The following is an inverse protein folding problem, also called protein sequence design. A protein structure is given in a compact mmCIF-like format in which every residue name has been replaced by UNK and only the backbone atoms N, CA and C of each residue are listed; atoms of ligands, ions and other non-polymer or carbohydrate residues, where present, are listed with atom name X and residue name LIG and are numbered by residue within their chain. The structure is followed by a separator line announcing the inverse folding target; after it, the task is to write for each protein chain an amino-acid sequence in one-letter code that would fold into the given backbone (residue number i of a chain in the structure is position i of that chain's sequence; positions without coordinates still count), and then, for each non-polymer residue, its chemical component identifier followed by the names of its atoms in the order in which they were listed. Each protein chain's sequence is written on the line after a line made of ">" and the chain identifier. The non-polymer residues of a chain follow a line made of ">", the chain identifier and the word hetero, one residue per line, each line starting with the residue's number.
data_IF_786233531894
#
_entry.id   IF_786233531894
#
_cell.length_a   1.000
_cell.length_b   1.000
_cell.length_c   1.000
_cell.angle_alpha   90.00
_cell.angle_beta   90.00
_cell.angle_gamma   90.00
#
_symmetry.space_group_name_H-M   'P 1'
#
loop_
_entity.id
_entity.type
_entity.pdbx_description
1 polymer ?
#
# COMPACT_ATOMS: atom_id res chain seq x y z
N UNK A 1 -40.63 22.64 41.34
CA UNK A 1 -40.45 21.63 40.96
C UNK A 1 -40.48 20.60 42.03
N UNK A 2 -41.12 19.77 42.24
CA UNK A 2 -40.82 18.38 43.31
C UNK A 2 -39.56 17.75 43.28
N UNK A 3 -38.67 17.83 44.23
CA UNK A 3 -37.30 17.34 43.79
C UNK A 3 -36.94 15.86 43.18
N UNK A 4 -37.75 15.44 43.10
CA UNK A 4 -37.79 14.02 42.07
C UNK A 4 -37.83 14.60 40.53
N UNK A 5 -38.39 15.62 40.02
CA UNK A 5 -38.96 15.74 38.60
C UNK A 5 -37.37 16.62 38.76
N UNK A 6 -37.18 17.34 39.20
CA UNK A 6 -35.04 17.88 39.13
C UNK A 6 -34.54 16.75 39.42
N UNK A 7 -34.24 15.55 39.59
CA UNK A 7 -33.14 14.38 39.71
C UNK A 7 -33.87 13.87 38.58
N UNK A 8 -34.83 13.17 37.95
CA UNK A 8 -35.21 12.69 36.67
C UNK A 8 -34.46 13.95 35.43
N UNK A 9 -35.18 14.91 35.76
CA UNK A 9 -34.62 15.60 34.64
C UNK A 9 -33.06 15.94 34.49
N UNK A 10 -32.20 16.14 35.75
CA UNK A 10 -31.08 15.86 35.50
C UNK A 10 -30.40 14.62 35.06
N UNK A 11 -30.65 13.85 35.46
CA UNK A 11 -30.82 12.39 35.08
C UNK A 11 -30.69 12.18 33.52
N UNK A 12 -31.60 12.62 32.86
CA UNK A 12 -31.74 12.45 31.30
C UNK A 12 -31.49 13.63 30.72
N UNK A 13 -30.81 14.50 31.11
CA UNK A 13 -29.84 15.43 30.74
C UNK A 13 -28.34 15.01 30.56
N UNK A 14 -28.07 14.35 31.51
CA UNK A 14 -26.63 13.39 31.85
C UNK A 14 -26.67 12.29 31.02
N UNK A 15 -27.50 11.23 30.90
CA UNK A 15 -27.96 9.76 29.79
C UNK A 15 -27.83 10.86 28.42
N UNK A 16 -28.20 11.86 28.09
CA UNK A 16 -27.93 12.10 26.94
C UNK A 16 -27.18 12.32 26.25
N UNK A 17 -26.20 13.56 27.13
CA UNK A 17 -24.98 13.87 27.02
C UNK A 17 -24.27 12.85 27.09
N UNK A 18 -24.24 12.05 27.86
CA UNK A 18 -23.28 10.69 27.45
C UNK A 18 -23.40 9.95 26.00
N UNK A 19 -24.64 9.89 26.12
CA UNK A 19 -25.00 8.62 24.82
C UNK A 19 -24.71 10.29 23.46
N UNK A 20 -24.19 10.83 23.46
CA UNK A 20 -24.32 11.81 22.64
C UNK A 20 -22.53 12.27 22.23
N UNK A 21 -21.65 11.34 23.19
CA UNK A 21 -20.44 11.32 23.37
C UNK A 21 -20.56 10.55 22.39
N UNK A 22 -21.09 9.19 22.22
CA UNK A 22 -20.78 7.70 21.49
C UNK A 22 -21.14 8.41 20.30
N UNK A 23 -22.28 8.70 19.90
CA UNK A 23 -22.57 9.72 18.20
C UNK A 23 -21.67 10.56 17.87
N UNK A 24 -21.08 11.39 18.57
CA UNK A 24 -19.62 12.49 18.21
C UNK A 24 -18.74 11.76 17.52
N UNK A 25 -18.22 10.63 18.31
CA UNK A 25 -16.78 10.23 18.32
C UNK A 25 -17.07 8.64 17.63
N UNK A 26 -18.07 7.79 17.71
CA UNK A 26 -18.15 6.56 17.02
C UNK A 26 -19.18 6.50 16.08
N UNK A 27 -18.79 6.85 15.08
CA UNK A 27 -19.17 6.96 13.63
C UNK A 27 -18.75 6.22 12.57
N UNK A 28 -19.73 5.18 11.80
CA UNK A 28 -19.15 4.16 11.06
C UNK A 28 -18.13 5.05 9.92
N UNK A 29 -17.07 4.35 9.36
CA UNK A 29 -16.28 5.20 8.31
C UNK A 29 -17.28 4.19 6.96
N UNK A 30 -18.21 3.79 7.25
CA UNK A 30 -18.89 2.80 6.12
C UNK A 30 -19.37 4.36 5.73
N UNK A 31 -19.52 4.30 4.17
CA UNK A 31 -20.59 5.02 3.14
C UNK A 31 -20.65 3.66 2.23
N UNK A 32 -22.16 4.45 1.65
CA UNK A 32 -22.84 3.17 0.89
C UNK A 32 -23.87 3.88 -0.30
N UNK A 33 -23.61 3.49 -1.23
CA UNK A 33 -24.09 4.06 -2.34
C UNK A 33 -23.62 4.30 -3.56
N UNK A 34 -22.24 3.70 -3.74
CA UNK A 34 -21.13 4.28 -4.24
C UNK A 34 -21.12 3.28 -5.21
N UNK A 35 -20.73 4.00 -6.45
CA UNK A 35 -20.30 2.68 -7.80
C UNK A 35 -19.08 2.93 -7.59
N UNK A 36 -18.81 1.21 -7.61
CA UNK A 36 -16.93 0.78 -7.75
C UNK A 36 -16.89 1.13 -9.30
N UNK A 37 -15.42 1.76 -9.30
CA UNK A 37 -14.27 2.25 -10.20
C UNK A 37 -13.75 1.17 -10.73
N UNK A 38 -13.16 1.34 -11.85
CA UNK A 38 -12.37 0.19 -12.03
C UNK A 38 -11.65 0.71 -13.72
N UNK A 39 -10.27 1.01 -13.71
CA UNK A 39 -9.14 1.14 -15.32
C UNK A 39 -9.71 0.10 -16.29
N UNK A 40 -10.00 0.86 -17.27
CA UNK A 40 -10.33 -0.22 -18.35
C UNK A 40 -9.16 -0.33 -19.17
N UNK A 41 -7.81 -0.08 -18.50
CA UNK A 41 -6.58 -1.12 -18.92
C UNK A 41 -6.14 -2.38 -18.52
N UNK A 42 -6.10 -2.95 -19.45
CA UNK A 42 -5.57 -4.34 -19.30
C UNK A 42 -4.39 -4.29 -18.30
N UNK A 43 -4.73 -5.41 -16.93
CA UNK A 43 -4.11 -5.17 -15.87
C UNK A 43 -3.54 -6.12 -15.91
N UNK A 44 -1.60 -5.69 -15.09
CA UNK A 44 -0.31 -6.40 -15.66
C UNK A 44 -0.29 -7.87 -14.87
N UNK A 45 -1.07 -7.96 -13.75
CA UNK A 45 -1.53 -9.62 -13.76
C UNK A 45 -2.69 -10.31 -13.90
N UNK A 46 -3.05 -11.95 -13.95
CA UNK A 46 -4.22 -11.89 -14.24
C UNK A 46 -4.25 -12.95 -12.63
N UNK A 47 -3.62 -12.94 -11.82
CA UNK A 47 -3.83 -13.62 -10.47
C UNK A 47 -2.59 -12.51 -9.91
N UNK A 48 -3.44 -13.01 -8.38
CA UNK A 48 -2.42 -12.11 -7.26
C UNK A 48 -2.69 -13.14 -5.67
N UNK A 49 -1.34 -12.89 -5.35
CA UNK A 49 -0.98 -14.07 -3.93
C UNK A 49 -1.00 -13.41 -3.06
N UNK A 50 -1.43 -13.03 -2.12
CA UNK A 50 -1.38 -12.56 -0.55
C UNK A 50 -1.15 -13.64 0.33
N UNK A 51 -0.24 -13.26 0.82
CA UNK A 51 0.37 -13.91 2.19
C UNK A 51 0.41 -12.52 3.24
N UNK A 52 -0.26 -13.05 4.33
CA UNK A 52 -0.31 -11.90 5.36
C UNK A 52 0.30 -13.35 6.69
N UNK A 53 1.31 -12.89 7.08
CA UNK A 53 2.27 -13.55 8.46
C UNK A 53 1.72 -12.38 9.71
N UNK A 54 0.69 -13.55 10.68
CA UNK A 54 -0.38 -12.41 11.29
C UNK A 54 1.01 -11.88 12.50
N UNK A 55 0.93 -10.65 13.15
CA UNK A 55 1.98 -10.31 14.25
C UNK A 55 3.53 -10.03 13.86
N UNK A 56 3.49 -10.34 12.75
CA UNK A 56 5.37 -9.91 12.34
C UNK A 56 5.92 -8.60 12.13
N UNK A 57 6.51 -8.44 12.32
CA UNK A 57 7.27 -6.95 13.12
C UNK A 57 8.47 -6.69 11.76
N UNK A 58 8.09 -5.62 11.07
CA UNK A 58 9.05 -5.21 10.08
C UNK A 58 11.30 -5.35 10.36
N UNK A 59 10.87 -4.76 11.99
CA UNK A 59 12.54 -5.09 11.92
C UNK A 59 13.12 -6.75 12.22
N UNK A 60 11.82 -7.50 12.75
CA UNK A 60 12.27 -9.23 12.80
C UNK A 60 12.64 -9.65 11.72
N UNK A 61 11.87 -9.27 9.91
CA UNK A 61 12.10 -9.95 9.11
C UNK A 61 13.25 -9.35 8.40
N UNK A 62 13.57 -7.79 8.55
CA UNK A 62 14.99 -7.11 7.60
C UNK A 62 16.09 -7.26 8.39
N UNK A 63 16.16 -7.54 10.02
CA UNK A 63 16.85 -7.59 10.35
C UNK A 63 17.84 -8.98 10.28
N UNK A 64 19.54 -8.58 9.81
CA UNK A 64 20.49 -9.97 9.71
C UNK A 64 20.53 -10.49 10.56
N UNK A 65 20.86 -11.78 10.82
CA UNK A 65 21.54 -12.65 11.79
C UNK A 65 23.00 -12.20 12.27
N UNK A 66 23.67 -12.46 13.71
CA UNK A 66 24.93 -11.77 13.56
C UNK A 66 26.13 -12.38 13.18
N UNK A 67 25.69 -13.11 12.06
CA UNK A 67 26.74 -13.82 11.02
C UNK A 67 26.34 -13.29 9.41
N UNK A 68 26.07 -12.20 9.55
CA UNK A 68 25.19 -11.46 7.83
C UNK A 68 24.05 -11.89 7.29
N UNK A 69 23.88 -13.41 7.70
CA UNK A 69 22.89 -14.00 6.57
C UNK A 69 20.93 -13.36 7.21
N UNK A 70 20.56 -13.62 6.47
CA UNK A 70 18.73 -13.22 6.43
C UNK A 70 18.62 -14.37 6.68
N UNK A 71 17.31 -14.36 8.23
CA UNK A 71 16.57 -15.24 8.31
C UNK A 71 15.75 -15.96 7.22
N UNK A 72 15.13 -15.09 6.68
CA UNK A 72 14.48 -14.99 5.30
C UNK A 72 14.94 -14.49 3.79
N UNK A 73 16.01 -15.54 3.95
CA UNK A 73 16.48 -15.39 2.59
C UNK A 73 15.86 -15.59 1.17
N UNK A 74 14.93 -16.23 1.48
CA UNK A 74 14.05 -16.20 -0.32
C UNK A 74 13.63 -14.77 -0.24
N UNK A 75 12.57 -14.14 0.91
CA UNK A 75 12.07 -12.76 0.57
C UNK A 75 13.42 -11.61 0.42
N UNK A 76 14.39 -12.31 1.70
CA UNK A 76 15.67 -10.92 0.84
C UNK A 76 16.20 -10.78 -0.41
N UNK A 77 16.22 -12.02 -0.80
CA UNK A 77 16.70 -12.16 -2.08
C UNK A 77 15.52 -10.96 -3.01
N UNK A 78 14.17 -11.62 -2.97
CA UNK A 78 13.12 -10.82 -3.22
C UNK A 78 13.36 -9.36 -3.69
N UNK A 79 13.76 -9.20 -2.04
CA UNK A 79 13.81 -7.05 -1.93
C UNK A 79 15.46 -7.30 -2.60
N UNK A 80 16.11 -7.77 -3.06
CA UNK A 80 17.65 -7.27 -3.56
C UNK A 80 17.56 -7.47 -5.18
N UNK A 81 17.19 -8.31 -5.77
CA UNK A 81 16.86 -8.80 -7.19
C UNK A 81 15.37 -8.14 -7.68
N UNK A 82 14.18 -8.67 -7.24
CA UNK A 82 13.09 -9.06 -8.13
C UNK A 82 11.35 -8.17 -7.37
N UNK A 83 12.10 -7.29 -7.02
CA UNK A 83 10.67 -6.87 -5.81
C UNK A 83 10.74 -5.20 -5.75
N UNK A 84 9.69 -4.85 -4.36
CA UNK A 84 10.31 -3.39 -4.09
C UNK A 84 9.58 -3.54 -3.25
N UNK A 85 10.12 -3.39 -1.92
CA UNK A 85 10.11 -3.55 -0.58
C UNK A 85 10.15 -1.54 0.63
N UNK A 86 9.24 -2.45 1.84
CA UNK A 86 9.45 -0.93 2.29
C UNK A 86 8.38 -1.39 3.62
N UNK A 87 8.23 -0.32 4.63
CA UNK A 87 7.56 -0.45 5.69
C UNK A 87 5.96 -0.36 5.24
N UNK A 88 4.78 -1.11 5.68
CA UNK A 88 3.39 -0.66 5.93
C UNK A 88 3.29 -0.38 7.36
N UNK A 89 2.81 1.13 7.53
CA UNK A 89 2.20 1.50 8.80
C UNK A 89 0.68 1.44 8.74
N UNK A 90 0.98 0.59 9.92
CA UNK A 90 -1.07 -0.16 10.24
C UNK A 90 -1.43 0.89 11.78
N UNK A 91 -2.54 1.59 12.09
CA UNK A 91 -3.24 2.03 13.03
C UNK A 91 -3.75 1.25 13.84
N UNK A 92 -3.70 2.25 14.91
CA UNK A 92 -4.77 1.49 15.93
C UNK A 92 -6.05 1.28 15.80
N UNK A 93 -6.60 0.73 16.97
CA UNK A 93 -6.34 -1.09 17.43
C UNK A 93 -5.15 -1.68 16.59
N UNK A 94 -4.41 -1.62 16.79
CA UNK A 94 -3.63 -2.87 16.35
C UNK A 94 -3.66 -4.48 15.96
N UNK A 95 -5.00 -4.67 15.99
CA UNK A 95 -5.59 -5.80 16.06
C UNK A 95 -5.78 -6.74 14.76
N UNK A 96 -5.96 -8.14 14.83
CA UNK A 96 -6.04 -8.87 13.75
C UNK A 96 -6.97 -8.30 12.44
N UNK A 97 -8.39 -8.59 13.24
CA UNK A 97 -8.75 -7.88 12.15
C UNK A 97 -8.84 -6.08 11.44
N UNK A 98 -8.77 -5.42 12.33
CA UNK A 98 -8.91 -4.13 11.67
C UNK A 98 -7.55 -3.88 10.98
N UNK A 99 -6.63 -4.56 11.32
CA UNK A 99 -5.32 -4.71 10.37
C UNK A 99 -5.54 -5.54 8.73
N UNK A 100 -6.57 -6.77 8.71
CA UNK A 100 -6.82 -7.31 7.74
C UNK A 100 -8.06 -6.68 6.51
N UNK A 101 -8.90 -5.88 7.59
CA UNK A 101 -9.56 -5.12 6.75
C UNK A 101 -9.01 -3.71 6.47
N UNK A 102 -7.69 -3.53 6.87
CA UNK A 102 -7.18 -2.05 6.21
C UNK A 102 -6.39 -2.64 4.79
N UNK A 103 -5.61 -3.59 5.16
CA UNK A 103 -5.36 -4.48 3.81
C UNK A 103 -5.61 -4.93 2.68
N UNK A 104 -6.99 -5.42 2.81
CA UNK A 104 -8.06 -5.83 2.01
C UNK A 104 -9.44 -5.34 1.31
N UNK A 105 -9.79 -4.69 2.17
CA UNK A 105 -10.74 -3.26 1.92
C UNK A 105 -10.11 -1.53 1.58
N UNK A 106 -9.40 -1.52 1.93
CA UNK A 106 -8.45 -0.21 2.31
C UNK A 106 -8.80 0.80 3.14
N UNK A 107 -9.56 0.38 4.13
CA UNK A 107 -9.99 0.94 5.06
C UNK A 107 -9.80 0.97 6.23
N UNK A 108 -9.71 2.19 7.60
CA UNK A 108 -9.66 1.99 8.76
C UNK A 108 -10.49 1.79 9.91
N UNK A 109 -11.27 0.59 10.30
CA UNK A 109 -11.84 0.27 11.33
C UNK A 109 -12.16 1.27 12.67
N UNK A 110 -13.21 1.58 12.68
CA UNK A 110 -13.22 2.47 14.17
C UNK A 110 -13.08 1.45 15.18
N UNK A 111 -12.39 1.98 16.52
CA UNK A 111 -12.64 1.35 18.15
C UNK A 111 -13.88 1.09 18.35
N UNK A 112 -14.76 1.61 17.81
CA UNK A 112 -16.00 0.89 18.33
C UNK A 112 -16.72 0.05 17.28
N UNK A 113 -16.68 -0.16 16.38
CA UNK A 113 -16.62 -0.86 15.80
C UNK A 113 -16.37 -2.63 15.71
N UNK A 114 -14.95 -2.76 16.44
CA UNK A 114 -14.41 -3.27 17.23
C UNK A 114 -15.10 -4.18 18.54
N UNK A 115 -15.34 -2.78 19.48
CA UNK A 115 -16.12 -2.85 20.64
C UNK A 115 -17.51 -3.88 21.04
N UNK A 116 -18.31 -3.91 19.38
CA UNK A 116 -19.63 -4.13 19.88
C UNK A 116 -19.19 -5.78 18.97
N UNK A 117 -18.36 -6.43 18.54
CA UNK A 117 -18.41 -7.32 17.88
C UNK A 117 -17.07 -8.06 17.87
N UNK A 118 -16.50 -8.22 18.65
CA UNK A 118 -15.10 -8.69 18.74
C UNK A 118 -15.19 -10.14 17.79
N UNK A 119 -16.03 -11.14 17.38
CA UNK A 119 -15.91 -12.11 16.36
C UNK A 119 -16.81 -12.14 15.58
N UNK A 120 -17.56 -11.60 15.38
CA UNK A 120 -18.53 -11.25 14.11
C UNK A 120 -18.56 -10.08 13.37
N UNK A 121 -18.63 -9.54 12.14
CA UNK A 121 -19.04 -8.34 11.78
C UNK A 121 -20.25 -8.13 11.53
N UNK A 122 -20.94 -6.98 12.23
CA UNK A 122 -22.18 -6.66 12.39
C UNK A 122 -22.83 -5.97 10.82
N UNK A 123 -21.69 -5.30 10.00
CA UNK A 123 -21.75 -4.51 8.87
C UNK A 123 -20.28 -5.34 7.67
N UNK A 124 -21.19 -5.83 6.47
CA UNK A 124 -21.07 -5.64 5.50
C UNK A 124 -20.18 -4.84 4.72
N UNK A 125 -19.00 -5.16 3.99
CA UNK A 125 -17.78 -4.26 3.32
C UNK A 125 -17.62 -4.59 2.32
N UNK A 126 -17.17 -3.73 1.23
CA UNK A 126 -16.44 -4.28 0.11
C UNK A 126 -15.41 -4.59 0.11
N UNK A 127 -14.44 -5.09 -0.60
CA UNK A 127 -13.18 -5.55 -0.32
C UNK A 127 -12.80 -6.26 -1.74
N UNK A 128 -10.99 -6.31 -2.33
CA UNK A 128 -10.73 -6.97 -3.07
C UNK A 128 -10.92 -7.85 -3.60
N UNK A 129 -11.44 -8.80 -2.66
CA UNK A 129 -12.13 -10.36 -2.68
C UNK A 129 -13.31 -10.49 -2.97
N UNK A 130 -14.24 -9.11 -2.64
CA UNK A 130 -15.55 -9.35 -3.53
C UNK A 130 -15.47 -8.86 -5.20
N UNK A 131 -14.42 -7.91 -5.20
CA UNK A 131 -14.20 -7.51 -6.62
C UNK A 131 -13.59 -8.43 -7.41
N UNK A 132 -13.04 -9.26 -6.82
CA UNK A 132 -12.25 -10.37 -7.86
C UNK A 132 -13.39 -11.52 -8.14
N UNK A 133 -12.56 -12.23 -9.53
CA UNK A 133 -13.62 -13.35 -10.19
C UNK A 133 -13.40 -14.29 -9.07
N UNK A 134 -12.55 -14.82 -8.29
CA UNK A 134 -12.66 -15.64 -7.62
C UNK A 134 -11.64 -16.00 -6.51
N UNK A 135 -11.27 -15.61 -5.29
CA UNK A 135 -10.54 -15.72 -4.33
C UNK A 135 -10.80 -17.26 -3.38
N UNK A 136 -9.57 -18.04 -3.31
CA UNK A 136 -9.27 -19.09 -2.64
C UNK A 136 -8.17 -18.52 -1.33
N UNK A 137 -8.88 -19.27 -0.23
CA UNK A 137 -8.59 -18.55 1.51
C UNK A 137 -8.03 -19.52 2.15
N UNK A 138 -6.74 -19.47 2.49
CA UNK A 138 -6.48 -20.50 3.95
C UNK A 138 -5.87 -20.00 4.99
N UNK A 139 -6.13 -20.51 5.90
CA UNK A 139 -5.59 -19.91 7.44
C UNK A 139 -7.17 -20.23 8.57
N UNK A 140 -7.11 -18.90 9.35
CA UNK A 140 -7.58 -19.38 10.57
C UNK A 140 -8.80 -19.09 9.82
N UNK A 141 -9.88 -19.79 10.97
CA UNK A 141 -11.54 -19.58 10.99
C UNK A 141 -12.10 -18.38 11.87
N UNK A 142 -11.35 -17.82 12.43
CA UNK A 142 -11.48 -16.10 12.63
C UNK A 142 -11.27 -15.16 11.90
N UNK A 143 -10.51 -15.30 10.53
CA UNK A 143 -10.14 -14.38 9.81
C UNK A 143 -10.92 -14.38 8.44
N UNK A 144 -10.79 -16.08 7.81
CA UNK A 144 -11.08 -16.29 6.58
C UNK A 144 -12.87 -15.67 6.35
N UNK A 145 -13.52 -16.20 7.30
CA UNK A 145 -15.24 -16.09 7.16
C UNK A 145 -15.92 -14.67 6.73
N UNK A 146 -15.11 -13.16 7.56
CA UNK A 146 -15.36 -12.15 6.97
C UNK A 146 -15.30 -11.72 5.83
N UNK A 147 -14.44 -12.58 5.40
CA UNK A 147 -14.53 -11.38 3.89
C UNK A 147 -15.20 -12.98 2.87
N UNK A 148 -15.78 -13.94 3.53
CA UNK A 148 -16.61 -14.88 2.68
C UNK A 148 -18.15 -14.67 2.36
N UNK A 149 -18.06 -14.16 4.13
CA UNK A 149 -19.92 -13.80 4.61
C UNK A 149 -19.84 -12.62 3.96
N UNK A 150 -19.17 -11.33 3.61
CA UNK A 150 -19.20 -10.42 2.76
C UNK A 150 -19.46 -10.20 1.62
N UNK A 151 -18.78 -11.52 0.83
CA UNK A 151 -18.39 -11.54 -0.86
C UNK A 151 -20.00 -11.91 -1.43
N UNK A 152 -20.73 -11.12 -2.33
CA UNK A 152 -21.64 -10.84 -3.17
C UNK A 152 -21.47 -12.58 -4.10
N UNK A 153 -21.63 -13.48 -3.38
CA UNK A 153 -21.97 -14.66 -4.05
C UNK A 153 -20.97 -15.97 -3.94
N UNK A 154 -20.86 -17.24 -4.38
CA UNK A 154 -20.39 -18.18 -3.89
C UNK A 154 -18.89 -18.20 -4.87
N UNK A 155 -18.20 -16.98 -4.66
CA UNK A 155 -16.33 -16.68 -5.06
C UNK A 155 -15.19 -16.97 -4.21
N UNK A 156 -15.92 -16.91 -3.43
CA UNK A 156 -14.79 -16.82 -2.16
C UNK A 156 -14.76 -18.10 -1.24
N UNK A 157 -13.64 -18.74 -1.61
CA UNK A 157 -13.69 -20.26 -1.06
C UNK A 157 -12.90 -20.28 0.17
N UNK A 158 -12.97 -20.75 1.32
CA UNK A 158 -12.43 -20.86 2.55
C UNK A 158 -12.32 -22.33 2.84
N UNK A 159 -11.27 -22.43 3.37
CA UNK A 159 -10.46 -23.15 3.63
C UNK A 159 -9.80 -23.34 4.88
N UNK A 160 -10.18 -24.11 5.99
CA UNK A 160 -9.47 -23.47 7.81
C UNK A 160 -9.45 -24.61 8.05
N UNK A 161 -8.26 -24.60 9.70
CA UNK A 161 -7.98 -25.86 10.12
C UNK A 161 -8.95 -25.60 11.50
N UNK A 162 -9.44 -26.73 11.76
CA UNK A 162 -10.48 -26.28 12.99
C UNK A 162 -9.98 -25.85 14.12
N UNK A 163 -11.11 -24.92 14.73
CA UNK A 163 -10.75 -23.57 15.90
C UNK A 163 -10.32 -24.47 17.03
N UNK A 164 -10.56 -25.44 17.17
CA UNK A 164 -9.85 -26.39 17.97
C UNK A 164 -8.14 -26.57 18.37
N UNK A 165 -7.41 -26.00 17.36
CA UNK A 165 -6.08 -26.39 16.97
C UNK A 165 -5.76 -24.71 16.85
N UNK A 166 -6.17 -23.58 17.51
CA UNK A 166 -5.97 -22.47 17.58
C UNK A 166 -5.42 -22.64 19.34
N UNK A 167 -4.78 -23.22 19.88
CA UNK A 167 -4.23 -23.69 20.94
C UNK A 167 -3.17 -22.25 21.18
N UNK A 168 -3.41 -21.14 21.81
CA UNK A 168 -2.93 -19.75 22.15
C UNK A 168 -1.47 -20.30 23.16
N UNK A 169 -1.58 -21.77 24.06
CA UNK A 169 -0.99 -21.98 24.70
C UNK A 169 0.05 -23.41 24.31
N UNK A 170 -0.17 -23.74 23.29
CA UNK A 170 0.81 -24.85 22.69
C UNK A 170 1.92 -24.55 22.29
N UNK A 171 2.76 -25.80 22.86
CA UNK A 171 4.11 -25.22 22.60
C UNK A 171 5.30 -25.02 21.44
N UNK A 172 4.11 -25.06 20.31
CA UNK A 172 4.63 -24.91 19.16
C UNK A 172 3.02 -24.57 17.81
N UNK A 173 3.45 -23.34 18.03
CA UNK A 173 2.14 -22.79 16.99
C UNK A 173 2.48 -22.36 15.42
N UNK A 174 3.62 -22.83 15.22
CA UNK A 174 4.08 -22.91 14.19
C UNK A 174 3.81 -24.12 12.89
N UNK A 175 3.20 -24.96 13.83
CA UNK A 175 2.46 -26.14 12.72
C UNK A 175 0.90 -25.49 12.65
N UNK A 176 0.49 -24.32 12.57
CA UNK A 176 -0.94 -23.72 11.87
C UNK A 176 -0.20 -22.92 10.96
N UNK A 177 0.62 -22.48 10.17
CA UNK A 177 1.98 -22.07 8.89
C UNK A 177 1.57 -23.22 8.35
N UNK A 178 2.16 -24.43 9.11
CA UNK A 178 2.40 -25.56 8.55
C UNK A 178 1.53 -26.46 7.70
N UNK A 179 0.37 -26.06 8.58
CA UNK A 179 -0.80 -26.31 7.97
C UNK A 179 -1.11 -25.86 6.94
N UNK A 180 -1.41 -24.04 6.89
CA UNK A 180 -1.51 -23.74 5.19
C UNK A 180 -0.75 -24.09 3.86
N UNK A 181 0.18 -24.10 3.95
CA UNK A 181 1.51 -24.07 3.30
C UNK A 181 1.35 -25.83 2.83
N UNK A 182 1.32 -26.76 3.74
CA UNK A 182 0.47 -28.40 3.09
C UNK A 182 -0.63 -28.42 2.57
N UNK A 183 -1.92 -27.86 2.83
CA UNK A 183 -3.01 -27.79 2.46
C UNK A 183 -2.86 -26.73 0.57
N UNK A 184 -2.07 -25.53 0.45
CA UNK A 184 -1.79 -25.17 -0.35
C UNK A 184 -0.74 -25.88 -1.69
N UNK A 185 0.23 -26.80 -0.77
CA UNK A 185 0.79 -27.58 -1.78
C UNK A 185 0.13 -28.41 -2.34
N UNK A 186 -0.95 -29.29 -1.39
CA UNK A 186 -1.22 -30.34 -1.97
C UNK A 186 -2.33 -29.83 -2.94
N UNK A 187 -3.56 -28.84 -2.69
CA UNK A 187 -4.10 -28.23 -3.48
C UNK A 187 -3.52 -27.97 -5.25
N UNK A 188 -2.49 -27.36 -5.10
CA UNK A 188 -1.41 -27.30 -6.44
C UNK A 188 -1.11 -28.23 -7.10
N UNK A 189 -0.70 -29.41 -6.48
CA UNK A 189 -0.18 -30.82 -6.61
C UNK A 189 -1.61 -31.86 -6.98
N UNK A 190 -2.51 -31.28 -6.43
CA UNK A 190 -3.62 -32.21 -7.39
C UNK A 190 -4.02 -31.62 -8.19
N UNK A 191 -3.82 -30.46 -8.55
CA UNK A 191 -4.35 -29.44 -9.89
C UNK A 191 -3.10 -29.89 -10.88
N UNK A 192 -1.79 -29.99 -10.76
CA UNK A 192 -1.17 -30.25 -11.76
C UNK A 192 -1.27 -32.06 -12.26
N UNK A 193 -1.55 -32.69 -11.32
CA UNK A 193 -1.86 -34.17 -11.31
C UNK A 193 -2.87 -34.53 -11.95
N UNK A 194 -4.20 -33.82 -11.93
CA UNK A 194 -5.62 -33.76 -12.35
C UNK A 194 -5.50 -33.01 -13.96
N UNK A 195 -4.59 -32.67 -14.30
CA UNK A 195 -4.40 -32.56 -15.68
C UNK A 195 -5.10 -33.20 -16.85
N UNK A 196 -5.33 -34.27 -16.86
CA UNK A 196 -5.90 -35.02 -17.87
C UNK A 196 -7.31 -35.27 -17.88
N UNK A 197 -8.20 -34.67 -18.45
CA UNK A 197 -9.93 -34.92 -18.08
C UNK A 197 -10.34 -36.18 -18.67
N UNK A 198 -11.38 -36.95 -18.51
CA UNK A 198 -12.77 -37.37 -18.10
C UNK A 198 -13.42 -35.60 -18.19
N UNK A 199 -14.55 -35.36 -18.78
CA UNK A 199 -15.36 -33.77 -18.27
C UNK A 199 -15.91 -34.65 -17.12
N UNK A 200 -15.63 -33.84 -16.07
CA UNK A 200 -16.71 -34.09 -14.71
C UNK A 200 -16.43 -32.44 -14.12
N UNK A 201 -17.32 -32.34 -13.15
CA UNK A 201 -17.28 -31.23 -12.51
C UNK A 201 -15.51 -30.58 -11.72
N UNK A 202 -15.15 -31.48 -11.98
CA UNK A 202 -13.30 -31.15 -11.53
C UNK A 202 -12.82 -30.13 -12.81
N UNK A 203 -13.69 -30.23 -13.96
CA UNK A 203 -13.20 -29.59 -15.55
C UNK A 203 -13.28 -28.07 -14.88
N UNK A 204 -14.81 -27.57 -14.77
CA UNK A 204 -14.76 -26.54 -14.45
C UNK A 204 -14.19 -25.82 -13.31
N UNK A 205 -14.01 -26.65 -12.46
CA UNK A 205 -12.58 -25.99 -11.34
C UNK A 205 -11.51 -25.92 -12.06
N UNK A 206 -10.69 -26.31 -12.52
CA UNK A 206 -9.44 -26.48 -13.42
C UNK A 206 -9.84 -25.17 -14.31
N UNK A 207 -11.13 -24.81 -14.69
CA UNK A 207 -11.08 -23.33 -15.97
C UNK A 207 -11.04 -22.28 -15.10
N UNK A 208 -11.88 -22.38 -13.94
CA UNK A 208 -11.81 -21.44 -13.41
C UNK A 208 -10.51 -20.71 -12.62
N UNK A 209 -9.48 -21.42 -12.38
CA UNK A 209 -8.53 -21.03 -11.66
C UNK A 209 -7.61 -20.44 -13.21
N UNK A 210 -7.59 -20.81 -14.09
CA UNK A 210 -6.98 -20.39 -15.74
C UNK A 210 -7.66 -18.71 -15.88
N UNK A 211 -8.73 -18.11 -15.32
CA UNK A 211 -8.91 -17.20 -15.34
C UNK A 211 -8.26 -15.93 -15.10
N UNK A 212 -8.94 -14.93 -15.24
CA UNK A 212 -8.22 -13.48 -14.74
C UNK A 212 -9.11 -13.23 -13.54
N UNK A 213 -8.19 -11.96 -12.78
CA UNK A 213 -9.02 -11.52 -11.83
C UNK A 213 -8.87 -12.56 -10.85
N UNK A 214 -7.85 -13.74 -10.25
CA UNK A 214 -8.64 -14.69 -9.22
C UNK A 214 -7.31 -14.19 -8.14
N UNK A 215 -7.95 -14.57 -6.99
CA UNK A 215 -7.24 -14.25 -5.71
C UNK A 215 -6.56 -15.15 -5.28
N UNK A 216 -5.41 -15.77 -4.44
CA UNK A 216 -4.84 -16.36 -3.73
C UNK A 216 -4.71 -16.12 -2.21
N UNK A 217 -5.16 -16.26 -0.95
CA UNK A 217 -4.98 -15.94 -0.17
C UNK A 217 -4.32 -16.57 1.23
N UNK A 218 -3.27 -16.21 1.90
CA UNK A 218 -2.24 -17.18 2.95
C UNK A 218 -2.54 -16.38 4.10
N UNK A 219 -3.48 -16.83 5.03
CA UNK A 219 -4.01 -16.26 6.28
C UNK A 219 -2.56 -17.21 7.57
N UNK A 220 -1.62 -16.26 8.22
CA UNK A 220 -0.53 -17.33 8.78
C UNK A 220 -0.61 -16.94 9.93
N UNK A 221 -1.00 -17.81 11.18
CA UNK A 221 -1.30 -17.19 12.18
C UNK A 221 0.16 -17.70 13.60
N UNK A 222 0.73 -18.58 13.07
CA UNK A 222 2.17 -18.91 13.76
C UNK A 222 2.36 -18.23 14.48
N UNK A 223 3.34 -17.14 13.71
CA UNK A 223 4.27 -15.88 14.47
C UNK A 223 3.31 -14.88 15.11
N UNK A 224 1.81 -14.74 15.62
CA UNK A 224 1.33 -13.61 16.55
C UNK A 224 0.96 -14.75 17.48
N UNK A 225 0.77 -15.88 16.95
CA UNK A 225 0.38 -16.84 18.87
C UNK A 225 1.75 -17.52 19.27
N UNK A 226 3.17 -17.27 18.61
CA UNK A 226 4.01 -17.46 19.31
C UNK A 226 4.52 -16.27 19.88
N UNK A 227 4.05 -15.56 19.23
CA UNK A 227 4.77 -14.06 19.85
C UNK A 227 3.76 -13.82 20.99
N UNK A 228 2.79 -14.01 21.45
CA UNK A 228 2.05 -13.96 22.70
C UNK A 228 2.63 -14.92 23.45
N UNK A 229 2.57 -16.41 22.89
CA UNK A 229 3.27 -16.92 24.18
C UNK A 229 4.32 -17.46 24.58
N UNK A 230 4.92 -16.76 23.75
CA UNK A 230 6.81 -16.91 23.43
C UNK A 230 7.83 -15.95 24.26
N UNK A 231 6.82 -14.86 23.32
CA UNK A 231 7.19 -13.19 22.99
C UNK A 231 8.18 -12.67 21.76
N UNK A 232 7.80 -12.04 21.25
CA UNK A 232 8.78 -11.47 20.49
C UNK A 232 10.61 -11.63 20.57
N UNK A 233 11.39 -12.24 19.57
CA UNK A 233 12.91 -12.46 19.70
C UNK A 233 13.00 -13.75 20.43
N UNK A 234 12.12 -14.94 20.76
CA UNK A 234 12.05 -16.37 21.13
C UNK A 234 12.42 -16.77 20.18
N UNK A 235 13.29 -18.35 20.34
CA UNK A 235 13.10 -18.73 19.45
C UNK A 235 12.18 -19.46 18.86
N UNK A 236 10.85 -19.85 19.16
CA UNK A 236 9.65 -20.18 18.66
C UNK A 236 9.46 -19.08 17.65
N UNK A 237 9.27 -17.88 17.77
CA UNK A 237 8.79 -16.89 16.97
C UNK A 237 9.74 -16.50 15.58
N UNK A 238 10.94 -16.48 16.47
CA UNK A 238 12.08 -16.09 14.60
C UNK A 238 12.17 -17.33 14.08
N UNK A 239 12.08 -18.76 14.54
CA UNK A 239 12.12 -19.45 13.86
C UNK A 239 10.73 -20.20 12.62
N UNK A 240 9.67 -19.18 13.93
CA UNK A 240 8.64 -19.07 12.57
C UNK A 240 8.40 -18.47 11.50
N UNK A 241 9.12 -17.31 11.58
CA UNK A 241 9.64 -16.72 10.47
C UNK A 241 10.26 -17.33 9.38
N UNK A 242 11.52 -17.94 9.63
CA UNK A 242 11.87 -18.75 8.59
C UNK A 242 11.22 -19.47 8.18
N UNK A 243 10.56 -20.71 9.21
CA UNK A 243 9.21 -21.22 8.34
C UNK A 243 8.64 -20.74 7.26
N UNK A 244 7.94 -19.85 7.96
CA UNK A 244 7.11 -18.73 6.60
C UNK A 244 8.10 -18.79 5.53
N UNK A 245 9.32 -18.56 5.35
CA UNK A 245 10.29 -17.53 4.16
C UNK A 245 10.11 -19.04 3.15
N UNK A 246 10.08 -19.81 4.04
CA UNK A 246 10.76 -21.46 3.71
C UNK A 246 9.65 -22.14 2.33
N UNK A 247 8.63 -21.71 3.78
CA UNK A 247 7.02 -21.96 2.99
C UNK A 247 6.69 -21.40 1.68
N UNK A 248 7.10 -20.02 1.02
CA UNK A 248 7.00 -18.96 0.62
C UNK A 248 7.98 -19.50 -1.27
N UNK A 249 9.25 -19.67 -0.32
CA UNK A 249 10.05 -20.13 -1.38
C UNK A 249 9.94 -21.71 -2.13
N UNK A 250 8.97 -22.55 -1.23
CA UNK A 250 8.80 -23.67 -1.51
C UNK A 250 7.50 -23.96 -2.75
N UNK A 251 6.89 -22.85 -2.31
CA UNK A 251 5.22 -22.40 -2.59
C UNK A 251 5.11 -21.85 -3.70
N UNK A 252 5.83 -20.75 -4.23
CA UNK A 252 6.13 -20.21 -5.59
C UNK A 252 6.33 -20.66 -6.86
N UNK A 253 7.60 -21.90 -7.32
CA UNK A 253 7.58 -22.65 -7.71
C UNK A 253 6.53 -23.70 -8.62
N UNK A 254 6.13 -24.10 -7.49
CA UNK A 254 4.62 -24.64 -7.60
C UNK A 254 3.41 -24.46 -8.59
N UNK A 255 3.31 -23.37 -7.98
CA UNK A 255 2.55 -22.46 -8.25
C UNK A 255 2.65 -22.07 -9.83
N UNK A 256 4.01 -21.36 -10.22
CA UNK A 256 4.71 -21.02 -11.47
C UNK A 256 4.49 -22.37 -12.42
N UNK A 257 4.76 -23.28 -12.20
CA UNK A 257 4.67 -24.65 -12.98
C UNK A 257 3.02 -24.41 -13.44
N UNK A 258 2.15 -24.47 -12.41
CA UNK A 258 0.81 -24.80 -12.82
C UNK A 258 0.38 -24.02 -13.93
N UNK A 259 0.65 -22.81 -13.49
CA UNK A 259 0.30 -21.20 -15.11
C UNK A 259 1.66 -21.66 -15.91
N UNK A 260 2.30 -22.79 -16.12
CA UNK A 260 3.28 -22.79 -17.30
C UNK A 260 4.62 -21.54 -17.23
N UNK A 261 4.50 -20.78 -15.97
CA UNK A 261 5.55 -19.75 -16.23
C UNK A 261 5.08 -18.25 -16.81
N UNK A 262 3.56 -18.42 -16.99
CA UNK A 262 2.96 -17.67 -17.96
C UNK A 262 3.54 -15.64 -17.62
N UNK A 263 4.33 -15.33 -16.20
CA UNK A 263 4.56 -14.41 -15.99
C UNK A 263 3.30 -13.53 -15.67
N UNK A 264 2.68 -13.91 -15.26
CA UNK A 264 0.84 -13.51 -14.96
C UNK A 264 0.53 -13.20 -13.48
N UNK A 265 1.48 -13.52 -12.38
CA UNK A 265 0.86 -13.63 -10.99
C UNK A 265 1.81 -12.64 -10.19
N UNK A 266 1.15 -11.89 -9.72
CA UNK A 266 2.14 -10.97 -8.61
C UNK A 266 1.54 -11.47 -7.04
N UNK A 267 2.51 -11.05 -6.35
CA UNK A 267 2.77 -11.60 -5.04
C UNK A 267 2.92 -10.23 -4.11
N UNK A 268 2.10 -10.28 -3.24
CA UNK A 268 2.40 -9.32 -1.70
C UNK A 268 2.28 -10.18 -0.59
N UNK A 269 3.13 -9.73 0.04
CA UNK A 269 3.62 -10.49 1.91
C UNK A 269 4.18 -9.22 2.33
N UNK A 270 2.99 -9.49 3.38
CA UNK A 270 3.11 -8.04 4.65
C UNK A 270 2.48 -9.10 5.83
N UNK A 271 2.12 -8.36 6.88
CA UNK A 271 1.83 -7.93 8.01
C UNK A 271 0.61 -7.65 8.28
N UNK A 272 -0.42 -7.81 9.08
CA UNK A 272 -1.55 -7.09 9.56
C UNK A 272 -1.28 -5.90 10.57
N UNK A 273 -0.52 -6.49 11.32
CA UNK A 273 0.01 -6.06 12.76
C UNK A 273 1.74 -6.72 12.89
N UNK A 274 2.48 -5.76 13.91
CA UNK A 274 3.45 -5.76 14.92
C UNK A 274 3.20 -6.58 16.16
N UNK A 275 4.07 -6.35 17.07
CA UNK A 275 4.15 -7.26 18.73
C UNK A 275 4.64 -6.50 19.24
N UNK A 276 4.51 -5.90 20.65
CA UNK A 276 5.37 -5.21 21.57
C UNK A 276 6.29 -6.77 22.21
N UNK A 277 7.19 -5.75 22.69
CA UNK A 277 8.26 -6.81 23.57
C UNK A 277 7.34 -7.54 24.52
N UNK A 278 6.65 -7.11 24.73
CA UNK A 278 5.86 -8.32 26.04
C UNK A 278 4.95 -9.35 25.39
N UNK A 279 4.80 -9.09 24.36
CA UNK A 279 4.24 -10.32 23.39
C UNK A 279 2.82 -9.34 23.94
N UNK A 280 2.50 -8.40 23.44
CA UNK A 280 1.58 -7.98 23.26
C UNK A 280 0.89 -7.21 21.99
N UNK A 281 -0.05 -7.05 21.74
CA UNK A 281 -0.54 -5.79 20.24
C UNK A 281 -1.93 -5.31 20.77
N UNK A 282 -2.60 -4.54 20.17
CA UNK A 282 -3.80 -3.60 19.94
C UNK A 282 -3.26 -1.87 20.41
N UNK A 283 -2.28 -1.94 20.73
CA UNK A 283 -1.79 -0.28 20.69
C UNK A 283 -0.83 0.35 19.70
N UNK A 284 -0.37 1.86 19.85
CA UNK A 284 0.21 2.17 19.20
C UNK A 284 1.86 1.91 18.65
N UNK A 285 2.62 1.56 19.18
CA UNK A 285 3.71 1.55 19.85
C UNK A 285 4.93 1.13 18.14
N UNK A 286 5.53 1.57 18.04
CA UNK A 286 6.23 1.06 16.48
C UNK A 286 6.42 -0.25 16.20
N UNK A 287 6.59 -1.01 17.24
CA UNK A 287 6.57 -2.27 16.83
C UNK A 287 5.89 -3.08 16.60
N UNK A 288 4.32 -2.86 16.75
CA UNK A 288 2.89 -2.65 16.73
C UNK A 288 2.68 -2.26 15.32
N UNK A 289 3.35 -1.18 14.51
CA UNK A 289 2.68 -0.32 13.73
C UNK A 289 3.43 -0.51 12.45
N UNK A 290 4.66 -0.71 12.58
CA UNK A 290 5.36 -1.34 11.23
C UNK A 290 5.70 -2.77 10.78
N UNK A 291 5.01 -3.22 9.73
CA UNK A 291 4.86 -4.28 9.47
C UNK A 291 5.44 -4.67 8.30
N UNK A 292 5.91 -5.47 7.37
CA UNK A 292 6.77 -5.38 6.44
C UNK A 292 6.11 -5.56 5.64
N UNK A 293 6.43 -5.04 4.03
CA UNK A 293 6.01 -5.01 2.66
C UNK A 293 6.78 -5.54 1.81
N UNK A 294 6.31 -6.88 1.03
CA UNK A 294 7.91 -6.93 0.07
C UNK A 294 6.52 -7.50 -1.19
N UNK A 295 7.13 -7.17 -2.27
CA UNK A 295 5.66 -7.54 -3.62
C UNK A 295 6.60 -7.43 -4.54
N UNK A 296 6.10 -8.26 -5.41
CA UNK A 296 7.07 -8.80 -6.97
C UNK A 296 6.37 -9.76 -7.22
N UNK A 297 6.86 -10.20 -8.96
CA UNK A 297 5.99 -10.79 -9.87
C UNK A 297 5.85 -9.70 -10.98
N UNK A 298 4.30 -10.04 -11.62
CA UNK A 298 3.76 -9.82 -13.00
C UNK A 298 3.53 -7.82 -12.41
N UNK A 299 3.80 -6.96 -12.95
CA UNK A 299 3.32 -5.86 -13.10
C UNK A 299 3.99 -5.07 -11.59
N UNK A 300 4.71 -5.39 -11.23
CA UNK A 300 5.72 -5.05 -10.15
C UNK A 300 7.18 -4.06 -10.14
N UNK A 301 7.31 -3.10 -10.15
CA UNK A 301 9.05 -2.41 -10.00
C UNK A 301 10.18 -3.60 -9.78
N UNK A 302 10.94 -4.31 -10.01
CA UNK A 302 12.41 -5.00 -9.72
C UNK A 302 12.95 -4.31 -8.75
N UNK A 303 13.95 -4.66 -7.58
CA UNK A 303 14.64 -3.88 -7.08
C UNK A 303 15.98 -2.53 -7.39
N UNK A 304 15.38 -1.48 -7.10
CA UNK A 304 15.92 -0.26 -7.74
C UNK A 304 16.88 0.47 -6.65
N UNK A 305 18.27 0.18 -7.60
CA UNK A 305 19.35 0.05 -6.64
C UNK A 305 19.31 1.88 -6.44
N UNK A 306 20.19 2.10 -5.30
CA UNK A 306 20.28 3.86 -4.86
C UNK A 306 21.85 4.17 -4.78
N UNK A 307 22.33 5.12 -5.36
CA UNK A 307 23.71 5.58 -5.25
C UNK A 307 23.66 6.48 -4.03
N UNK A 308 22.87 7.39 -3.86
CA UNK A 308 22.38 8.12 -3.16
C UNK A 308 22.04 7.99 -1.55
N UNK A 309 22.07 8.59 -0.56
CA UNK A 309 21.29 8.58 0.58
C UNK A 309 19.49 8.78 0.32
N UNK A 310 19.42 7.72 1.30
CA UNK A 310 17.69 8.49 0.95
C UNK A 310 17.23 8.96 2.40
N UNK A 311 16.04 9.61 1.96
CA UNK A 311 15.40 10.32 2.93
C UNK A 311 14.79 9.77 4.05
N UNK A 312 15.17 9.00 5.07
CA UNK A 312 14.20 8.09 5.76
C UNK A 312 15.62 8.75 7.20
N UNK A 313 15.06 9.12 8.97
CA UNK A 313 15.36 9.65 9.79
C UNK A 313 15.46 8.48 11.08
N UNK A 314 14.86 6.92 10.42
CA UNK A 314 14.85 5.99 11.21
C UNK A 314 15.74 5.43 11.68
N UNK A 315 16.68 5.26 11.06
CA UNK A 315 18.05 4.56 10.79
C UNK A 315 17.83 3.26 10.71
N UNK A 316 16.79 2.82 10.29
CA UNK A 316 16.36 1.43 9.96
C UNK A 316 17.05 0.98 8.39
N UNK A 317 17.33 1.75 7.72
CA UNK A 317 17.99 1.51 6.37
C UNK A 317 19.62 0.61 6.55
N UNK A 318 20.35 1.47 7.58
CA UNK A 318 21.89 0.96 8.03
C UNK A 318 21.36 -0.08 8.89
N UNK A 319 20.45 0.00 9.70
CA UNK A 319 20.00 -1.29 10.62
C UNK A 319 19.90 -2.68 9.64
N UNK A 320 19.44 -2.68 8.66
CA UNK A 320 18.50 -3.73 8.06
C UNK A 320 19.54 -4.00 7.05
N UNK A 321 20.55 -3.38 6.68
CA UNK A 321 21.55 -3.16 5.73
C UNK A 321 21.09 -3.10 4.21
N UNK A 322 19.93 -2.46 4.36
CA UNK A 322 19.46 -2.10 2.60
C UNK A 322 19.22 -0.58 2.43
N UNK A 323 20.08 -0.12 2.31
CA UNK A 323 20.53 1.55 2.25
C UNK A 323 21.07 1.23 0.67
N UNK A 324 21.43 0.32 -0.19
CA UNK A 324 21.69 0.05 -1.24
C UNK A 324 20.34 -0.43 -2.28
N UNK A 325 19.35 -0.69 -1.78
CA UNK A 325 17.94 -0.28 -2.46
C UNK A 325 17.18 0.33 -1.87
N UNK A 326 15.99 1.05 -2.79
CA UNK A 326 15.43 1.58 -2.35
C UNK A 326 14.15 1.55 -1.78
N UNK A 327 13.93 2.02 -0.38
CA UNK A 327 12.62 1.22 0.08
C UNK A 327 11.45 3.03 0.07
N UNK A 328 10.46 1.82 0.21
CA UNK A 328 9.30 2.51 -0.13
C UNK A 328 7.74 2.09 0.89
N UNK A 329 7.81 3.12 1.46
CA UNK A 329 6.95 3.24 2.73
C UNK A 329 5.49 3.23 2.26
N UNK A 330 4.40 2.82 2.83
CA UNK A 330 2.94 2.76 2.46
C UNK A 330 2.39 2.68 3.45
N UNK A 331 1.09 3.11 3.73
CA UNK A 331 0.04 3.13 4.81
C UNK A 331 -0.69 2.21 4.47
N UNK A 332 -0.81 1.20 5.40
CA UNK A 332 -1.78 -0.54 5.59
C UNK A 332 -2.58 -0.24 4.23
N UNK A 333 -3.73 0.90 4.74
CA UNK A 333 -5.04 0.94 3.16
C UNK A 333 -4.36 1.10 1.69
N UNK A 334 -3.05 1.45 1.70
CA UNK A 334 -2.55 1.81 0.32
C UNK A 334 -2.49 0.30 -0.65
N UNK A 335 -2.40 -0.60 0.48
CA UNK A 335 -2.32 -1.88 0.14
C UNK A 335 -3.01 -2.70 -1.13
N UNK A 336 -4.80 -2.13 -0.04
CA UNK A 336 -6.13 -2.51 -1.13
C UNK A 336 -5.71 -2.24 -2.52
N UNK A 337 -5.52 -0.50 -2.98
CA UNK A 337 -5.93 -0.16 -4.15
C UNK A 337 -4.38 -0.73 -5.11
N UNK A 338 -3.40 -1.10 -4.24
CA UNK A 338 -2.33 -1.58 -5.12
C UNK A 338 -2.50 -3.28 -5.87
N UNK A 339 -3.06 -4.30 -4.91
CA UNK A 339 -3.67 -5.22 -5.27
C UNK A 339 -4.85 -4.99 -6.18
N UNK A 340 -6.05 -4.08 -6.17
CA UNK A 340 -6.53 -3.74 -6.90
C UNK A 340 -7.07 -3.61 -8.17
N UNK A 341 -5.29 -2.52 -8.38
CA UNK A 341 -4.70 -2.27 -9.82
C UNK A 341 -3.79 -3.35 -10.37
N UNK A 342 -3.04 -4.21 -9.76
CA UNK A 342 -2.20 -4.95 -10.14
C UNK A 342 -3.06 -5.85 -10.81
N UNK A 343 -4.10 -6.65 -10.31
CA UNK A 343 -4.88 -7.46 -10.83
C UNK A 343 -6.14 -7.02 -11.62
N UNK A 344 -6.25 -6.17 -11.86
CA UNK A 344 -7.82 -5.26 -12.56
C UNK A 344 -9.17 -5.70 -12.32
N UNK A 345 -9.64 -5.66 -10.94
CA UNK A 345 -10.47 -5.45 -10.50
C UNK A 345 -10.67 -4.10 -9.66
N UNK A 346 -12.39 -3.75 -9.49
CA UNK A 346 -12.34 -2.25 -9.16
C UNK A 346 -11.81 -2.13 -7.76
N UNK A 347 -11.29 -0.46 -7.34
CA UNK A 347 -10.59 -0.47 -5.73
C UNK A 347 -12.24 -0.61 -5.09
N UNK A 348 -11.74 -1.01 -3.91
CA UNK A 348 -13.17 -1.65 -3.19
C UNK A 348 -13.59 -0.21 -2.44
N UNK A 349 -14.88 0.15 -2.24
CA UNK A 349 -15.53 1.25 -2.61
C UNK A 349 -15.49 2.39 -1.33
N UNK A 350 -14.99 1.66 -0.32
CA UNK A 350 -14.66 2.34 0.65
C UNK A 350 -13.40 2.83 1.10
N UNK A 351 -12.19 2.30 0.48
CA UNK A 351 -10.98 2.34 0.35
C UNK A 351 -10.78 3.68 0.39
N UNK A 352 -9.61 4.08 1.15
CA UNK A 352 -9.23 5.94 1.69
C UNK A 352 -7.38 5.47 1.31
N UNK A 353 -7.07 4.62 0.62
CA UNK A 353 -5.71 4.08 -0.02
C UNK A 353 -5.62 5.00 -1.04
N UNK A 354 -4.19 5.43 -0.81
CA UNK A 354 -3.35 6.13 -1.84
C UNK A 354 -2.75 4.92 -3.12
N UNK A 355 -2.83 5.24 -3.98
CA UNK A 355 -1.91 3.88 -4.88
C UNK A 355 -0.39 4.46 -5.13
N UNK A 356 0.32 3.40 -4.46
CA UNK A 356 1.18 3.50 -4.58
C UNK A 356 2.06 2.90 -5.44
N UNK A 357 2.61 4.35 -6.78
CA UNK A 357 2.80 3.98 -8.12
C UNK A 357 3.94 3.60 -7.93
N UNK A 358 5.06 3.85 -6.93
CA UNK A 358 6.94 3.38 -6.91
C UNK A 358 6.35 1.70 -6.75
N UNK A 359 5.27 1.15 -6.31
CA UNK A 359 5.29 -0.30 -6.37
C UNK A 359 5.01 -0.96 -7.94
N UNK A 360 4.64 -0.32 -8.76
CA UNK A 360 4.33 -0.13 -10.06
C UNK A 360 4.95 -0.19 -11.22
N UNK A 361 5.42 -1.70 -12.32
CA UNK A 361 6.18 -1.33 -13.34
C UNK A 361 5.22 -1.70 -14.18
N UNK A 362 4.64 -0.26 -15.07
CA UNK A 362 4.02 -0.23 -15.96
C UNK A 362 4.08 0.80 -16.77
N UNK A 363 3.59 1.34 -18.02
CA UNK A 363 3.29 2.75 -19.00
C UNK A 363 2.87 3.28 -17.92
N UNK A 364 3.03 4.97 -18.00
CA UNK A 364 2.52 5.85 -17.49
C UNK A 364 1.39 6.22 -17.46
N UNK A 365 1.10 6.15 -18.61
CA UNK A 365 -0.87 6.23 -19.42
C UNK A 365 -1.12 4.90 -18.13
N UNK A 366 -0.78 3.77 -18.02
CA UNK A 366 -1.52 2.93 -17.07
C UNK A 366 -1.29 3.54 -15.26
N UNK A 367 -0.52 4.39 -15.21
CA UNK A 367 0.29 4.69 -13.61
C UNK A 367 -0.92 5.86 -13.42
N UNK A 368 -0.95 6.86 -15.04
CA UNK A 368 -1.59 8.07 -14.98
C UNK A 368 -3.45 7.55 -14.32
N UNK A 369 -4.12 6.39 -15.58
CA UNK A 369 -5.35 6.41 -15.32
C UNK A 369 -6.06 5.23 -14.02
N UNK A 370 -4.66 4.69 -13.54
CA UNK A 370 -5.02 4.10 -12.40
C UNK A 370 -5.03 4.69 -11.14
N UNK A 371 -4.13 5.96 -11.01
CA UNK A 371 -4.62 6.87 -10.36
C UNK A 371 -5.67 7.97 -9.88
N UNK A 372 -6.03 7.79 -11.22
CA UNK A 372 -7.36 8.92 -11.75
C UNK A 372 -8.77 7.59 -10.84
N UNK A 373 -8.46 6.33 -11.53
CA UNK A 373 -9.40 5.48 -10.79
C UNK A 373 -9.54 5.57 -9.56
N UNK A 374 -8.52 5.77 -8.61
CA UNK A 374 -8.11 5.53 -7.36
C UNK A 374 -8.71 6.98 -7.08
N UNK A 375 -8.53 8.13 -7.59
CA UNK A 375 -8.95 9.61 -6.91
C UNK A 375 -10.45 9.75 -6.90
N UNK A 376 -11.28 9.18 -8.19
CA UNK A 376 -12.34 9.46 -8.38
C UNK A 376 -13.14 8.47 -7.57
N UNK A 377 -12.78 7.17 -6.68
CA UNK A 377 -13.40 6.39 -5.60
C UNK A 377 -13.32 6.85 -4.66
N UNK A 378 -12.06 7.54 -4.84
CA UNK A 378 -12.31 8.50 -3.14
C UNK A 378 -12.84 10.00 -3.33
N UNK A 379 -13.14 10.17 -3.98
CA UNK A 379 -13.52 11.45 -4.25
C UNK A 379 -16.05 10.73 -4.80
N UNK A 380 -16.29 9.77 -4.46
CA UNK A 380 -16.93 9.26 -4.53
C UNK A 380 -18.19 9.41 -2.90
N UNK A 381 -16.85 8.84 -2.25
CA UNK A 381 -17.06 8.37 -0.85
C UNK A 381 -17.62 10.06 -0.29
N UNK A 382 -16.49 11.03 -0.72
CA UNK A 382 -16.70 12.36 -0.14
C UNK A 382 -17.76 13.08 -0.50
N UNK A 383 -18.25 12.71 -2.10
CA UNK A 383 -19.95 13.36 -2.36
C UNK A 383 -20.69 12.85 -1.51
N UNK A 384 -20.83 11.60 -1.41
CA UNK A 384 -21.95 11.08 -0.20
C UNK A 384 -21.76 11.63 0.66
N UNK A 385 -20.93 11.58 1.54
CA UNK A 385 -20.67 11.93 2.62
C UNK A 385 -21.37 13.27 2.60
N UNK A 386 -20.62 14.54 2.10
CA UNK A 386 -21.16 15.39 1.78
C UNK A 386 -23.04 15.88 2.04
N UNK A 387 -23.22 14.77 0.90
CA UNK A 387 -24.64 15.06 0.38
C UNK A 387 -25.56 14.50 2.09
N UNK A 388 -24.93 13.46 2.34
CA UNK A 388 -25.45 12.76 3.98
C UNK A 388 -25.31 14.35 4.78
N UNK A 389 -24.15 14.74 5.14
CA UNK A 389 -24.13 15.89 6.17
C UNK A 389 -24.73 16.87 6.00
N UNK A 390 -24.94 17.23 4.89
CA UNK A 390 -26.15 18.66 4.45
C UNK A 390 -27.45 18.07 4.17
N UNK A 391 -27.95 17.11 4.79
CA UNK A 391 -29.24 16.60 4.58
C UNK A 391 -29.52 16.36 6.00
N UNK A 392 -28.85 16.23 6.92
CA UNK A 392 -28.92 15.98 8.01
C UNK A 392 -28.49 17.17 9.23
N UNK A 393 -27.89 18.20 8.29
CA UNK A 393 -27.44 19.08 9.28
C UNK A 393 -28.33 20.52 9.07
N UNK A 394 -29.19 21.64 10.13
CA UNK A 394 -29.42 22.66 9.94
C UNK A 394 -28.73 23.46 8.72
N UNK A 395 -29.27 23.45 7.45
CA UNK A 395 -28.83 24.50 6.40
C UNK A 395 -27.62 25.64 6.79
N UNK A 396 -28.30 26.50 8.48
CA UNK A 396 -27.29 27.44 8.48
C UNK A 396 -26.02 27.30 9.34
N UNK A 397 -26.07 25.73 9.15
CA UNK A 397 -24.94 25.37 10.11
C UNK A 397 -24.01 24.62 9.20
N UNK A 398 -24.42 24.18 8.33
CA UNK A 398 -23.54 23.21 6.78
C UNK A 398 -22.48 24.71 5.95
N UNK A 399 -21.84 24.11 6.02
CA UNK A 399 -20.59 24.72 5.27
C UNK A 399 -19.77 23.14 4.42
N UNK A 400 -20.33 23.59 2.80
CA UNK A 400 -19.54 22.64 2.06
C UNK A 400 -18.22 22.90 1.54
N UNK A 401 -17.29 22.07 2.03
CA UNK A 401 -15.97 21.93 1.68
C UNK A 401 -15.55 22.34 -0.27
N UNK A 402 -15.07 23.19 -0.58
CA UNK A 402 -14.94 23.69 -1.44
C UNK A 402 -13.68 22.64 -2.29
N UNK A 403 -13.53 21.96 -3.01
CA UNK A 403 -12.91 20.76 -3.69
C UNK A 403 -12.72 21.37 -4.91
N UNK A 404 -13.75 22.26 -5.83
CA UNK A 404 -13.26 22.92 -7.28
C UNK A 404 -11.89 23.55 -6.95
N UNK A 405 -12.10 24.53 -6.07
CA UNK A 405 -11.05 25.34 -5.72
C UNK A 405 -9.33 25.07 -6.20
N UNK A 406 -9.57 23.75 -5.23
CA UNK A 406 -8.04 22.51 -5.45
C UNK A 406 -7.92 22.17 -6.53
N UNK A 407 -8.75 21.92 -7.81
CA UNK A 407 -8.52 21.87 -9.03
C UNK A 407 -8.23 22.91 -9.97
N UNK A 408 -9.20 24.34 -9.68
CA UNK A 408 -8.62 25.32 -10.21
C UNK A 408 -7.03 25.56 -10.06
N UNK A 409 -6.69 25.99 -8.67
CA UNK A 409 -5.28 26.25 -8.14
C UNK A 409 -4.61 25.05 -8.90
N UNK A 410 -4.75 23.64 -8.76
CA UNK A 410 -3.36 23.06 -9.31
C UNK A 410 -3.44 23.38 -10.85
N UNK A 411 -4.36 23.82 -11.84
CA UNK A 411 -4.52 24.40 -13.16
C UNK A 411 -3.62 25.67 -13.13
N UNK A 412 -3.81 26.33 -12.32
CA UNK A 412 -3.59 27.62 -12.40
C UNK A 412 -2.08 27.55 -12.05
N UNK A 413 -1.22 26.38 -11.00
CA UNK A 413 -0.13 26.24 -10.83
C UNK A 413 0.68 25.92 -12.18
N UNK A 414 -0.04 24.78 -12.47
CA UNK A 414 0.60 23.91 -13.91
C UNK A 414 0.75 24.87 -14.62
N UNK A 415 0.05 26.21 -14.90
CA UNK A 415 0.26 27.01 -16.39
C UNK A 415 1.23 28.23 -15.77
N UNK A 416 1.80 28.30 -14.50
CA UNK A 416 2.40 29.28 -14.24
C UNK A 416 4.01 28.38 -14.46
N UNK A 417 3.99 26.97 -14.23
CA UNK A 417 4.92 26.23 -14.50
C UNK A 417 5.52 26.41 -15.68
N UNK A 418 4.30 26.06 -16.52
CA UNK A 418 4.58 26.26 -18.09
C UNK A 418 5.50 27.36 -18.21
N UNK A 419 4.94 28.80 -17.89
CA UNK A 419 5.17 29.52 -18.45
C UNK A 419 6.77 30.16 -17.56
N UNK A 420 7.09 29.38 -16.68
CA UNK A 420 8.36 29.75 -16.03
C UNK A 420 9.28 28.82 -17.20
N UNK A 421 8.91 27.86 -17.81
CA UNK A 421 9.73 26.74 -18.46
C UNK A 421 10.07 26.82 -19.73
N UNK A 422 8.60 27.63 -20.08
CA UNK A 422 9.02 28.86 -21.33
C UNK A 422 9.79 29.76 -21.41
N UNK A 423 9.83 30.38 -20.44
CA UNK A 423 10.93 31.63 -20.11
C UNK A 423 12.16 31.43 -19.25
N UNK A 424 12.90 30.00 -18.67
CA UNK A 424 14.01 29.33 -18.18
C UNK A 424 14.93 30.03 -18.44
N UNK A 425 15.52 29.75 -19.94
CA UNK A 425 16.43 30.02 -20.26
C UNK A 425 16.61 31.75 -21.16
N UNK A 426 15.55 33.10 -20.74
CA UNK A 426 15.62 34.03 -21.00
C UNK A 426 16.76 34.64 -20.47
N UNK A 427 16.74 34.43 -19.41
CA UNK A 427 17.42 35.36 -18.34
C UNK A 427 19.20 35.30 -18.94
N UNK A 428 19.94 33.76 -18.58
CA UNK A 428 21.11 33.21 -19.25
C UNK A 428 21.42 33.53 -21.04
N UNK A 429 20.27 33.70 -21.55
CA UNK A 429 20.13 33.83 -23.17
C UNK A 429 20.32 35.43 -23.54
N UNK A 430 19.54 36.00 -22.48
CA UNK A 430 20.08 37.58 -22.40
C UNK A 430 21.17 38.09 -21.55
N UNK A 431 21.56 37.94 -20.81
CA UNK A 431 23.16 38.13 -20.58
C UNK A 431 24.15 37.65 -21.34
N UNK A 432 24.14 36.76 -21.89
CA UNK A 432 25.16 36.09 -22.68
C UNK A 432 24.92 36.73 -24.37
N UNK A 433 23.98 37.49 -24.77
CA UNK A 433 23.95 38.31 -25.91
C UNK A 433 23.70 39.54 -25.52
N UNK A 434 23.40 40.46 -24.25
CA UNK A 434 24.05 41.83 -23.62
C UNK A 434 26.08 41.69 -23.29
N UNK A 435 26.17 40.87 -22.78
CA UNK A 435 27.77 40.80 -22.79
C UNK A 435 28.49 40.44 -24.60
N UNK A 436 27.58 39.59 -25.55
CA UNK A 436 28.49 39.66 -26.56
C UNK A 436 28.20 40.98 -27.38
N UNK A 437 27.26 41.62 -27.31
CA UNK A 437 26.92 43.37 -27.68
C UNK A 437 28.16 44.17 -27.12
N UNK A 438 28.40 43.81 -25.71
CA UNK A 438 29.30 44.62 -25.16
C UNK A 438 30.51 44.71 -25.87
N UNK A 439 30.75 43.38 -25.65
CA UNK A 439 32.10 43.09 -25.75
C UNK A 439 32.89 43.57 -27.44
N UNK A 440 31.79 43.12 -28.23
CA UNK A 440 31.75 43.59 -29.51
C UNK A 440 32.38 45.12 -29.93
N UNK A 441 31.62 45.64 -29.00
CA UNK A 441 31.49 47.05 -28.68
C UNK A 441 32.94 47.90 -28.60
N UNK A 442 33.04 47.35 -27.93
CA UNK A 442 34.85 47.55 -27.34
C UNK A 442 35.67 47.17 -28.02
N UNK A 443 35.67 45.83 -28.57
CA UNK A 443 36.61 45.68 -29.61
C UNK A 443 36.86 46.59 -30.65
N UNK A 444 35.54 47.27 -31.12
CA UNK A 444 35.69 48.22 -32.30
C UNK A 444 36.41 49.74 -32.04
N UNK A 445 35.86 49.94 -30.66
CA UNK A 445 36.11 51.06 -30.23
C UNK A 445 37.82 51.08 -29.86
N UNK A 446 38.51 50.08 -29.26
CA UNK A 446 39.54 49.31 -29.28
C UNK A 446 40.42 49.77 -30.68
N UNK A 447 39.87 49.28 -31.59
CA UNK A 447 40.40 49.23 -33.08
C UNK A 447 40.06 50.52 -33.44
N UNK A 448 38.95 51.41 -33.44
CA UNK A 448 39.22 53.11 -33.80
C UNK A 448 40.23 53.77 -33.46
N UNK A 449 40.26 53.63 -31.92
CA UNK A 449 41.50 54.17 -31.34
C UNK A 449 42.49 54.04 -31.65
N UNK A 450 42.79 52.42 -31.54
CA UNK A 450 44.29 52.32 -32.17
C UNK A 450 44.42 52.89 -33.91
N UNK A 451 43.92 52.49 -34.45
CA UNK A 451 44.05 53.31 -35.97
C UNK A 451 44.12 54.63 -35.82
N UNK A 452 43.50 55.41 -35.28
CA UNK A 452 43.67 57.00 -35.47
C UNK A 452 44.81 57.69 -34.33
N UNK A 453 45.05 56.79 -33.34
CA UNK A 453 46.47 57.15 -32.38
C UNK A 453 47.82 56.68 -33.27
N UNK A 454 47.30 55.86 -34.54
CA UNK A 454 48.49 55.47 -35.14
C UNK A 454 48.74 56.78 -36.83
N UNK A 455 47.58 56.61 -36.98
CA UNK A 455 47.37 57.80 -37.69
C UNK A 455 48.26 59.60 -37.19
N UNK A 456 47.75 59.98 -36.19
CA UNK A 456 48.46 60.77 -35.15
C UNK A 456 49.77 60.77 -34.95
N UNK A 457 50.15 59.58 -34.99
CA UNK A 457 51.70 59.29 -35.11
C UNK A 457 52.47 59.58 -36.26
N UNK A 458 51.86 59.19 -37.47
CA UNK A 458 52.35 59.46 -38.43
C UNK A 458 52.38 60.61 -39.38
N UNK A 459 51.34 61.64 -38.42
CA UNK A 459 50.99 62.95 -39.09
C UNK A 459 52.36 64.00 -38.12
N UNK A 460 52.56 63.59 -37.07
CA UNK A 460 53.52 64.08 -36.39
C UNK A 460 55.44 64.11 -37.15
N UNK A 461 55.30 63.01 -38.28
CA UNK A 461 56.38 62.52 -38.62
C UNK A 461 56.97 63.42 -40.31
N UNK A 462 56.22 64.32 -40.15
CA UNK A 462 56.50 65.16 -41.98
C UNK A 462 56.43 66.12 -42.08
N UNK A 463 56.64 67.37 -40.72
CA UNK A 463 57.38 68.08 -40.67
C UNK A 463 58.79 68.46 -39.83
N UNK A 464 59.51 68.09 -40.88
CA UNK A 464 61.08 68.56 -41.27
C UNK A 464 61.46 68.40 -42.62
N UNK A 465 61.39 69.53 -43.67
CA UNK A 465 62.03 69.57 -44.66
C UNK A 465 62.60 71.56 -44.68
N UNK A 466 63.85 71.66 -43.79
CA UNK A 466 64.15 72.27 -45.00
C UNK A 466 65.99 72.61 -43.95
#
# INVERSE_FOLDING_TARGET
>A
MRVITFFIVGLTVHVVFFLSIFDIYFTSPLVHGMTPQSTQMNPPASRLVLVVADGLRADSLFTLLPNGSSRTPYLRRVIEENGTWGVSHTRVPTESRPGHVALIAGFYEDVSAVAKGWKENPVEFDSVFNESRHTWCWGSPDILPMFAKGASGDHVYTHTYPAVEEDFASTDASRLDSWVFTQVKLFWKMCLHSYFPEMNKDTFFFLNLLMDKNIFFLHLLGIDTNGHAHRPMSEEYLNNIGLVDKGIAELVPVMEEFFGHDGRTAYVFTSDHGMTNWGSHGAGHPSETLTPLVVWGAGVNVAQRVAEPQSYEDHFLQEWKLEHIRRVDVNQADIAPLMASLVGVPIPVNSVGVLPILYLNNSDQFKAESMYTNAIQVLEQFKIKMTQKKETTLSFFFTPFQYISLCQSLISLSLEGLLYYHTYDRFFLGCSVVLGFVGWTSYVILIILKTHALLAQGVSGRLEVR
#
